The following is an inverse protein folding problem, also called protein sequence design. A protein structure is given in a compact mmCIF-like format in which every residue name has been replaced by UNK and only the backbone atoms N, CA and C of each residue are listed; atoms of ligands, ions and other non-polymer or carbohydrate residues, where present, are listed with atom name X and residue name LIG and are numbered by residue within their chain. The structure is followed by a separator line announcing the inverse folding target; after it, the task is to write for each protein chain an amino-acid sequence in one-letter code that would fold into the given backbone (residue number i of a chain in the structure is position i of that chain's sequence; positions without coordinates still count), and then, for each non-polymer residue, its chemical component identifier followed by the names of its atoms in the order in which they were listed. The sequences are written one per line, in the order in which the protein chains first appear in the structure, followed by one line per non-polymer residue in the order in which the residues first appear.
data_IF_481335276347
#
_entry.id   IF_481335276347
#
_cell.length_a   1.000
_cell.length_b   1.000
_cell.length_c   1.000
_cell.angle_alpha   90.00
_cell.angle_beta   90.00
_cell.angle_gamma   90.00
#
_symmetry.space_group_name_H-M   'P 1'
#
loop_
_entity.id
_entity.type
_entity.pdbx_description
1 polymer ?
#
# COMPACT_ATOMS: atom_id res chain seq x y z
N UNK A 1 17.51 -23.25 -2.36
CA UNK A 1 18.36 -22.29 -3.04
C UNK A 1 18.23 -21.38 -2.37
N UNK A 2 19.13 -20.63 -1.59
CA UNK A 2 19.04 -19.64 -0.10
C UNK A 2 18.53 -18.48 -0.92
N UNK A 3 18.48 -17.62 -0.23
CA UNK A 3 18.06 -16.79 -0.92
C UNK A 3 18.71 -15.39 -0.01
N UNK A 4 19.96 -14.64 -0.50
CA UNK A 4 20.59 -14.00 0.40
C UNK A 4 20.43 -12.37 0.62
N UNK A 5 19.69 -11.79 1.74
CA UNK A 5 19.01 -10.59 1.73
C UNK A 5 20.06 -9.28 2.17
N UNK A 6 20.30 -8.62 0.86
CA UNK A 6 21.29 -7.27 1.05
C UNK A 6 21.33 -6.80 2.51
N UNK A 7 22.00 -6.70 3.34
CA UNK A 7 22.20 -6.52 4.72
C UNK A 7 21.31 -4.45 4.59
N UNK A 8 22.05 -3.72 3.33
CA UNK A 8 21.43 -2.69 3.03
C UNK A 8 19.80 -2.45 2.83
N UNK A 9 19.02 -3.85 2.39
CA UNK A 9 17.71 -3.88 2.15
C UNK A 9 16.82 -4.08 3.00
N UNK A 10 17.11 -4.55 4.57
CA UNK A 10 16.16 -5.21 5.07
C UNK A 10 14.80 -4.07 5.91
N UNK A 11 15.30 -3.31 5.74
CA UNK A 11 14.69 -1.91 6.53
C UNK A 11 13.08 -1.71 5.65
N UNK A 12 11.94 -1.68 5.86
CA UNK A 12 10.64 -1.37 5.59
C UNK A 12 10.86 0.46 5.49
N UNK A 13 10.67 1.08 4.45
CA UNK A 13 10.46 2.41 4.17
C UNK A 13 9.88 2.97 5.31
N UNK A 14 10.61 4.19 5.74
CA UNK A 14 9.56 4.60 6.92
C UNK A 14 8.00 4.99 6.53
N UNK A 15 8.06 5.84 5.38
CA UNK A 15 6.62 6.00 5.19
C UNK A 15 5.82 4.86 4.59
N UNK A 16 6.13 3.37 4.22
CA UNK A 16 5.13 2.17 4.09
C UNK A 16 3.83 2.57 5.08
N UNK A 17 2.78 2.27 4.27
CA UNK A 17 1.14 2.88 4.96
C UNK A 17 1.39 1.17 6.60
N UNK A 18 0.98 1.58 7.33
CA UNK A 18 0.41 0.28 8.60
C UNK A 18 -0.41 -0.21 8.30
N UNK A 19 -0.56 -1.68 8.42
CA UNK A 19 -1.56 -2.72 8.40
C UNK A 19 -3.01 -2.20 8.77
N UNK A 20 -3.80 -1.65 8.15
CA UNK A 20 -4.93 -1.79 8.87
C UNK A 20 -5.97 -1.23 7.52
N UNK A 21 -7.45 -0.42 7.85
CA UNK A 21 -8.06 -0.41 7.20
C UNK A 21 -8.14 1.30 6.31
N UNK A 22 -7.84 1.18 5.01
CA UNK A 22 -7.71 2.46 4.15
C UNK A 22 -8.85 2.64 3.30
N UNK A 23 -9.72 3.72 2.76
CA UNK A 23 -10.02 3.85 2.30
C UNK A 23 -9.40 4.88 0.72
N UNK A 24 -9.55 4.48 -0.21
CA UNK A 24 -9.35 5.16 -1.40
C UNK A 24 -10.38 6.58 -1.76
N UNK A 25 -9.84 7.54 -2.40
CA UNK A 25 -10.24 9.08 -2.47
C UNK A 25 -11.59 8.62 -3.44
N UNK A 26 -12.16 7.77 -3.70
CA UNK A 26 -13.20 7.69 -4.71
C UNK A 26 -14.24 6.86 -3.79
N UNK A 27 -13.79 6.28 -2.71
CA UNK A 27 -14.88 5.58 -1.45
C UNK A 27 -14.77 3.91 -1.10
N UNK A 28 -13.87 3.54 -2.11
CA UNK A 28 -13.90 2.31 -1.61
C UNK A 28 -12.99 1.72 -0.58
N UNK A 29 -13.37 0.51 -0.07
CA UNK A 29 -12.52 0.19 1.16
C UNK A 29 -11.26 -0.73 1.19
N UNK A 30 -10.34 -0.49 1.71
CA UNK A 30 -9.30 -1.66 1.41
C UNK A 30 -8.63 -1.65 2.63
N UNK A 31 -8.37 -2.96 3.31
CA UNK A 31 -7.57 -3.49 4.22
C UNK A 31 -6.05 -3.37 3.57
N UNK A 32 -5.10 -3.56 4.34
CA UNK A 32 -3.47 -3.52 3.79
C UNK A 32 -3.01 -3.98 5.15
N UNK A 33 -2.51 -5.64 4.29
CA UNK A 33 -2.13 -6.77 5.46
C UNK A 33 -0.43 -6.31 5.77
N UNK A 34 0.02 -5.74 4.44
CA UNK A 34 1.92 -6.44 5.07
C UNK A 34 2.49 -5.31 3.62
N UNK A 35 3.49 -5.06 4.25
CA UNK A 35 4.35 -4.22 2.84
C UNK A 35 5.26 -5.54 2.71
N UNK A 36 6.04 -6.06 1.08
CA UNK A 36 6.42 -6.79 0.63
C UNK A 36 7.69 -6.40 -0.60
N UNK A 37 8.66 -7.24 -0.46
CA UNK A 37 9.46 -6.89 -1.62
C UNK A 37 9.08 -7.46 -2.93
N UNK A 38 9.17 -7.31 -4.26
CA UNK A 38 8.96 -8.48 -5.33
C UNK A 38 9.99 -8.88 -5.52
N UNK A 39 10.54 -10.23 -5.68
CA UNK A 39 11.57 -11.11 -5.46
C UNK A 39 12.42 -10.78 -7.15
N UNK A 40 11.90 -10.13 -8.31
CA UNK A 40 12.55 -10.31 -9.74
C UNK A 40 13.01 -8.90 -9.17
N UNK A 41 12.34 -7.83 -9.17
CA UNK A 41 12.64 -6.19 -9.25
C UNK A 41 13.05 -5.70 -7.87
N UNK A 42 13.21 -6.27 -6.63
CA UNK A 42 12.85 -5.79 -5.14
C UNK A 42 12.30 -4.38 -4.86
N UNK A 43 11.30 -4.28 -5.58
CA UNK A 43 10.79 -2.93 -5.41
C UNK A 43 9.71 -3.32 -4.40
N UNK A 44 9.07 -2.12 -3.75
CA UNK A 44 8.48 -2.85 -2.37
C UNK A 44 6.86 -2.68 -2.99
N UNK A 45 6.36 -3.81 -2.11
CA UNK A 45 4.84 -3.75 -2.62
C UNK A 45 4.07 -3.41 -1.48
N UNK A 46 3.18 -2.79 -1.47
CA UNK A 46 1.90 -3.07 -0.49
C UNK A 46 1.25 -4.10 -0.82
N UNK A 47 0.43 -4.63 0.43
CA UNK A 47 -0.03 -6.51 0.31
C UNK A 47 -1.63 -6.24 0.62
N UNK A 48 -2.86 -5.92 -0.09
CA UNK A 48 -3.68 -5.16 0.52
C UNK A 48 -5.14 -6.25 -0.01
N UNK A 49 -6.32 -6.14 0.81
CA UNK A 49 -7.67 -6.86 -0.01
C UNK A 49 -8.69 -6.02 0.08
N UNK A 50 -9.61 -6.12 -0.93
CA UNK A 50 -10.92 -5.89 -1.05
C UNK A 50 -11.42 -5.98 0.01
N UNK A 51 -12.00 -5.00 0.66
CA UNK A 51 -13.41 -4.88 1.58
C UNK A 51 -15.02 -4.98 0.56
N UNK A 52 -14.81 -5.03 -0.64
CA UNK A 52 -15.94 -5.55 -1.43
C UNK A 52 -15.98 -6.57 -2.31
N UNK A 53 -16.71 -6.59 -3.04
CA UNK A 53 -16.41 -7.41 -4.39
C UNK A 53 -16.19 -8.63 -4.26
N UNK A 54 -15.32 -9.35 -4.46
CA UNK A 54 -14.52 -11.13 -3.94
C UNK A 54 -13.88 -11.01 -3.34
N UNK A 55 -13.33 -10.03 -2.42
CA UNK A 55 -12.50 -9.75 -1.28
C UNK A 55 -11.25 -10.39 -1.33
N UNK A 56 -10.26 -10.28 -2.50
CA UNK A 56 -9.55 -10.66 -3.28
C UNK A 56 -7.93 -10.01 -2.49
N UNK A 57 -7.38 -10.44 -2.89
CA UNK A 57 -5.73 -9.68 -2.56
C UNK A 57 -4.89 -9.35 -3.93
N UNK A 58 -4.02 -8.28 -3.44
CA UNK A 58 -3.89 -8.15 -4.90
C UNK A 58 -2.62 -6.87 -3.70
N UNK A 59 -1.36 -6.58 -4.84
CA UNK A 59 -0.41 -5.55 -4.47
C UNK A 59 -0.35 -4.80 -5.44
N UNK A 60 0.49 -3.54 -5.05
CA UNK A 60 0.39 -2.43 -5.80
C UNK A 60 1.90 -1.94 -5.25
N UNK A 61 2.74 -1.09 -6.12
CA UNK A 61 3.63 -0.47 -5.83
C UNK A 61 3.82 0.63 -4.74
N UNK A 62 4.70 0.22 -3.51
CA UNK A 62 4.63 1.72 -2.31
C UNK A 62 4.34 2.60 -2.81
N UNK A 63 5.31 3.34 -3.87
CA UNK A 63 4.99 4.55 -4.22
C UNK A 63 3.79 5.07 -4.95
N UNK A 64 3.24 4.29 -5.42
CA UNK A 64 2.10 4.23 -6.00
C UNK A 64 1.04 4.72 -4.94
N UNK A 65 1.22 3.70 -4.24
CA UNK A 65 -0.38 3.42 -3.03
C UNK A 65 0.21 4.69 -2.23
N UNK A 66 1.36 5.27 -1.96
CA UNK A 66 0.87 6.57 -0.63
C UNK A 66 1.00 7.96 -1.69
N UNK A 67 1.12 7.88 -2.87
CA UNK A 67 0.83 9.26 -4.02
C UNK A 67 0.00 9.99 -3.78
N UNK A 68 -0.13 11.34 -3.93
CA UNK A 68 -1.25 12.32 -3.89
C UNK A 68 -1.90 12.05 -5.19
N UNK A 69 -3.40 12.14 -4.59
CA UNK A 69 -4.12 13.06 -6.16
C UNK A 69 -4.72 14.30 -6.02
N UNK A 70 -4.30 15.03 -7.00
CA UNK A 70 -5.24 16.47 -7.06
C UNK A 70 -6.79 16.14 -8.04
N UNK A 71 -7.67 16.62 -6.99
CA UNK A 71 -8.96 16.71 -7.26
C UNK A 71 -9.27 17.99 -8.33
N UNK A 72 -10.51 17.60 -9.20
CA UNK A 72 -10.56 18.87 -10.17
C UNK A 72 -10.60 20.02 -9.67
N UNK A 73 -11.08 20.75 -8.14
CA UNK A 73 -11.05 21.66 -7.17
C UNK A 73 -9.75 22.00 -7.12
N UNK A 74 -8.97 21.41 -7.20
CA UNK A 74 -7.23 21.84 -7.15
C UNK A 74 -6.96 20.90 -5.72
N UNK A 75 -7.68 20.51 -4.78
CA UNK A 75 -6.96 19.88 -3.58
C UNK A 75 -6.33 18.66 -3.69
N UNK A 76 -5.16 18.82 -2.94
CA UNK A 76 -4.64 17.63 -2.97
C UNK A 76 -4.88 16.47 -2.12
N UNK A 77 -5.12 15.07 -2.25
CA UNK A 77 -5.65 14.17 -0.81
C UNK A 77 -4.70 12.85 -1.35
N UNK A 78 -4.71 12.15 -0.35
CA UNK A 78 -4.15 10.96 -0.51
C UNK A 78 -4.85 9.97 -1.30
N UNK A 79 -3.98 9.47 -2.15
CA UNK A 79 -5.09 7.99 -2.69
C UNK A 79 -6.03 6.84 -2.10
N UNK A 80 -4.89 6.34 -0.82
CA UNK A 80 -5.18 6.01 -0.10
C UNK A 80 -5.63 6.58 1.34
N UNK A 81 -6.53 6.68 2.64
CA UNK A 81 -6.45 7.49 3.59
C UNK A 81 -6.52 6.55 4.44
N UNK A 82 -6.15 6.46 5.54
CA UNK A 82 -5.71 5.16 7.10
C UNK A 82 -7.31 6.24 7.40
N UNK A 83 -7.94 4.82 8.08
CA UNK A 83 -8.70 5.20 8.85
C UNK A 83 -9.31 4.70 10.33
N UNK A 84 -9.37 5.74 11.05
CA UNK A 84 -9.13 5.23 12.24
C UNK A 84 -9.72 4.00 12.99
N UNK A 85 -9.28 3.03 13.53
CA UNK A 85 -9.72 1.77 14.47
C UNK A 85 -11.05 2.16 15.12
N UNK A 86 -11.54 1.10 15.35
CA UNK A 86 -12.73 1.23 16.37
C UNK A 86 -12.50 0.88 17.27
#
# INVERSE_FOLDING_TARGET
MSHTVPSQQTAVPKHAPQPGLYQHYKGPLYKVLDVARHSETDEWLVVYSLCYGDYSTWVRPLDMFVETVTLDSGEEVPRFKRLPEA
#
